data_IF_652256847761
#
_entry.id   IF_652256847761
#
_cell.length_a   1.000
_cell.length_b   1.000
_cell.length_c   1.000
_cell.angle_alpha   90.00
_cell.angle_beta   90.00
_cell.angle_gamma   90.00
#
_symmetry.space_group_name_H-M   'P 1'
#
loop_
_entity.id
_entity.type
_entity.pdbx_description
1 polymer ?
#
# COMPACT_ATOMS: atom_id res chain seq x y z
N UNK A 1 30.97 -10.87 -20.13
CA UNK A 1 30.76 -10.05 -19.16
C UNK A 1 29.95 -10.81 -17.99
N UNK A 2 30.86 -10.50 -16.68
CA UNK A 2 30.15 -10.94 -15.54
C UNK A 2 28.85 -9.49 -15.02
N UNK A 3 28.42 -9.86 -14.77
CA UNK A 3 26.94 -8.96 -13.85
C UNK A 3 26.79 -9.24 -12.64
N UNK A 4 27.93 -8.11 -11.98
CA UNK A 4 28.01 -7.79 -10.65
C UNK A 4 26.76 -7.70 -9.48
N UNK A 5 25.98 -6.76 -10.43
CA UNK A 5 24.63 -6.07 -9.66
C UNK A 5 23.75 -5.92 -9.99
N UNK A 6 22.45 -5.65 -9.68
CA UNK A 6 21.22 -4.97 -10.42
C UNK A 6 20.55 -4.16 -9.65
N UNK A 7 20.35 -2.92 -10.78
CA UNK A 7 19.69 -1.53 -10.12
C UNK A 7 18.23 -1.77 -10.47
N UNK A 8 17.14 -2.34 -9.27
CA UNK A 8 15.70 -1.98 -9.58
C UNK A 8 15.41 -2.49 -8.27
N UNK A 9 14.30 -3.37 -8.17
CA UNK A 9 13.11 -3.38 -9.34
C UNK A 9 12.22 -1.65 -8.69
N UNK A 10 11.34 -1.29 -9.94
CA UNK A 10 10.34 -0.26 -9.54
C UNK A 10 9.47 -0.93 -8.66
N UNK A 11 8.90 -1.80 -8.18
CA UNK A 11 7.52 -2.37 -7.78
C UNK A 11 7.73 -3.40 -6.46
N UNK A 12 7.78 -3.21 -5.46
CA UNK A 12 7.67 -4.83 -4.24
C UNK A 12 7.63 -5.48 -4.96
N UNK A 13 6.45 -5.85 -5.35
CA UNK A 13 5.94 -7.49 -6.08
C UNK A 13 7.25 -8.04 -6.99
N UNK A 14 7.57 -7.55 -7.60
CA UNK A 14 8.54 -7.25 -8.61
C UNK A 14 10.11 -7.84 -7.71
N UNK A 15 10.42 -6.92 -6.74
CA UNK A 15 11.67 -7.25 -5.95
C UNK A 15 11.69 -8.45 -4.72
N UNK A 16 10.30 -8.57 -4.34
CA UNK A 16 9.81 -10.42 -3.77
C UNK A 16 10.12 -11.38 -4.56
N UNK A 17 9.94 -10.93 -5.92
CA UNK A 17 9.98 -12.99 -7.19
C UNK A 17 12.11 -12.49 -7.31
N UNK A 18 12.34 -11.03 -7.34
CA UNK A 18 13.65 -11.22 -8.09
C UNK A 18 14.75 -11.23 -7.43
N UNK A 19 14.29 -10.42 -5.89
CA UNK A 19 15.82 -10.56 -4.96
C UNK A 19 16.13 -12.36 -4.90
N UNK A 20 15.85 -13.02 -4.24
CA UNK A 20 15.90 -14.12 -4.20
C UNK A 20 17.03 -14.88 -4.90
N UNK A 21 16.43 -14.93 -6.33
CA UNK A 21 16.96 -15.56 -7.45
C UNK A 21 18.83 -14.73 -7.84
N UNK A 22 18.37 -12.91 -7.57
CA UNK A 22 19.54 -12.30 -7.73
C UNK A 22 20.60 -12.50 -7.00
N UNK A 23 20.24 -12.44 -5.43
CA UNK A 23 20.91 -12.37 -4.34
C UNK A 23 21.79 -13.81 -4.15
N UNK A 24 21.08 -14.98 -4.59
CA UNK A 24 21.52 -16.27 -4.75
C UNK A 24 22.18 -16.16 -5.43
N UNK A 25 22.62 -15.67 -6.58
CA UNK A 25 23.80 -15.94 -7.88
C UNK A 25 25.00 -15.34 -7.28
N UNK A 26 24.69 -14.50 -5.97
CA UNK A 26 26.00 -14.09 -5.93
C UNK A 26 25.81 -12.37 -6.01
N UNK A 27 25.07 -11.62 -6.57
CA UNK A 27 24.60 -10.44 -6.68
C UNK A 27 24.29 -9.79 -5.70
N UNK A 28 24.40 -8.78 -6.08
CA UNK A 28 23.40 -7.21 -5.11
C UNK A 28 22.62 -6.99 -6.17
N UNK A 29 20.92 -6.68 -5.27
CA UNK A 29 20.28 -6.17 -5.70
C UNK A 29 19.82 -4.72 -5.23
N UNK A 30 19.75 -3.76 -5.83
CA UNK A 30 19.49 -1.98 -4.95
C UNK A 30 18.55 -1.40 -5.87
N UNK A 31 17.04 -0.79 -5.15
CA UNK A 31 16.17 -0.63 -5.49
C UNK A 31 15.97 0.88 -4.82
N UNK A 32 16.06 1.91 -5.93
CA UNK A 32 15.64 3.00 -5.22
C UNK A 32 13.61 3.59 -5.18
N UNK A 33 13.48 2.66 -5.08
CA UNK A 33 11.76 2.98 -5.13
C UNK A 33 11.06 1.97 -3.88
N UNK A 34 11.37 0.36 -4.35
CA UNK A 34 10.44 -0.16 -3.64
C UNK A 34 10.67 0.00 -2.08
N UNK A 35 9.34 -0.13 -1.20
CA UNK A 35 8.86 0.79 -0.10
C UNK A 35 8.28 -0.19 0.71
N UNK A 36 7.91 -1.36 0.33
CA UNK A 36 7.58 -2.53 1.45
C UNK A 36 8.04 -3.07 2.30
N UNK A 37 7.74 -2.67 3.67
CA UNK A 37 8.43 -2.85 4.93
C UNK A 37 9.11 -4.76 4.68
N UNK A 38 8.06 -5.51 3.90
CA UNK A 38 8.08 -7.24 4.04
C UNK A 38 9.92 -7.60 3.29
N UNK A 39 10.59 -6.36 2.79
CA UNK A 39 11.63 -6.43 1.64
C UNK A 39 12.75 -5.89 2.40
N UNK A 40 12.47 -5.34 3.79
CA UNK A 40 13.56 -5.14 4.90
C UNK A 40 13.34 -5.48 6.05
N UNK A 41 12.47 -4.86 6.85
CA UNK A 41 12.30 -4.61 7.93
C UNK A 41 10.99 -4.01 8.72
N UNK A 42 11.12 -4.26 9.89
CA UNK A 42 9.99 -3.64 10.47
C UNK A 42 9.86 -2.61 11.69
N UNK A 43 11.28 -1.98 11.12
CA UNK A 43 12.16 -0.56 12.28
C UNK A 43 12.30 -1.62 13.23
N UNK A 44 12.17 -2.57 14.01
CA UNK A 44 12.20 -2.83 15.30
C UNK A 44 13.75 -3.88 14.87
N UNK A 45 14.39 -3.84 13.95
CA UNK A 45 15.25 -5.02 13.70
C UNK A 45 14.80 -6.47 12.96
N UNK A 46 13.52 -6.74 13.21
CA UNK A 46 13.21 -7.98 12.39
C UNK A 46 13.02 -7.80 11.32
N UNK A 47 13.86 -8.65 10.47
CA UNK A 47 13.90 -9.29 9.01
C UNK A 47 12.57 -9.40 8.59
N UNK A 48 12.16 -8.63 7.31
CA UNK A 48 10.55 -8.34 6.71
C UNK A 48 10.66 -10.55 6.24
N UNK A 49 9.70 -10.57 5.88
CA UNK A 49 9.10 -11.89 5.35
C UNK A 49 9.83 -11.97 4.23
N UNK A 50 9.82 -11.41 3.20
CA UNK A 50 10.74 -11.25 1.99
C UNK A 50 11.95 -10.39 1.96
N UNK A 51 12.72 -10.73 2.77
CA UNK A 51 14.46 -10.11 2.90
C UNK A 51 14.92 -10.50 2.48
N UNK A 52 16.01 -10.42 1.87
CA UNK A 52 16.96 -11.47 1.00
C UNK A 52 18.40 -10.93 1.45
N UNK A 53 19.41 -11.05 1.66
CA UNK A 53 20.87 -11.14 1.69
C UNK A 53 21.15 -10.42 0.73
N UNK A 54 21.90 -9.49 0.60
CA UNK A 54 21.88 -8.76 -0.25
C UNK A 54 21.08 -7.94 -1.55
N UNK A 55 20.31 -7.93 -0.97
CA UNK A 55 18.98 -6.54 -1.15
C UNK A 55 18.89 -5.65 -0.35
N UNK A 56 19.00 -4.34 -1.10
CA UNK A 56 18.98 -2.71 -0.58
C UNK A 56 18.35 -1.66 -0.92
N UNK A 57 18.09 -1.27 -1.07
CA UNK A 57 17.03 0.28 -1.17
C UNK A 57 17.74 1.63 -0.41
N UNK A 58 17.24 2.69 -1.37
CA UNK A 58 17.72 3.77 -1.18
C UNK A 58 16.21 4.38 -0.63
N UNK A 59 14.81 3.65 -1.37
CA UNK A 59 13.54 4.41 -0.77
C UNK A 59 13.46 4.22 0.69
N UNK A 60 12.41 4.90 1.03
CA UNK A 60 11.94 4.72 2.39
C UNK A 60 11.02 3.49 2.60
N UNK A 61 11.17 3.65 3.69
CA UNK A 61 10.04 1.99 4.21
C UNK A 61 8.44 2.74 4.48
N UNK A 62 7.66 2.18 3.49
CA UNK A 62 6.02 1.93 3.79
C UNK A 62 5.26 2.11 5.59
N UNK A 63 6.19 1.59 6.43
CA UNK A 63 6.01 2.12 8.04
C UNK A 63 5.78 3.75 8.26
N UNK A 64 6.89 4.47 7.74
CA UNK A 64 6.80 5.47 7.69
C UNK A 64 5.51 6.37 6.54
N UNK A 65 5.50 5.98 5.84
CA UNK A 65 4.63 7.17 4.95
C UNK A 65 2.82 6.30 5.30
N UNK A 66 2.91 5.43 5.73
CA UNK A 66 1.61 4.78 6.42
C UNK A 66 1.28 5.21 7.67
N UNK A 67 2.09 5.50 8.69
CA UNK A 67 2.00 6.55 9.52
C UNK A 67 1.71 8.14 9.55
N UNK A 68 2.67 8.39 8.61
CA UNK A 68 2.42 9.77 8.06
C UNK A 68 1.16 9.87 7.81
N UNK A 69 0.57 8.92 6.59
CA UNK A 69 -0.89 8.83 6.13
C UNK A 69 -2.09 9.03 7.15
N UNK A 70 -1.46 8.07 8.21
CA UNK A 70 -2.43 8.30 9.05
C UNK A 70 -2.69 9.23 10.07
N UNK A 71 -1.86 9.58 10.28
CA UNK A 71 -1.45 11.09 11.09
C UNK A 71 -2.34 12.16 10.98
N UNK A 72 -2.16 12.15 8.94
CA UNK A 72 -2.66 13.33 8.04
C UNK A 72 -4.13 12.83 8.24
N UNK A 73 -4.91 11.94 7.72
CA UNK A 73 -6.02 11.56 8.28
C UNK A 73 -6.51 11.66 9.52
N UNK A 74 -6.05 11.39 10.91
CA UNK A 74 -6.29 11.61 12.13
C UNK A 74 -6.58 12.93 12.61
N UNK A 75 -5.55 13.63 12.49
CA UNK A 75 -5.14 15.21 12.76
C UNK A 75 -5.65 16.17 11.89
N UNK A 76 -5.64 15.77 10.95
CA UNK A 76 -5.41 17.37 10.09
C UNK A 76 -6.90 16.78 8.90
N UNK A 77 -7.20 16.20 8.63
CA UNK A 77 -8.68 15.46 8.35
C UNK A 77 -9.56 15.32 9.04
N UNK A 78 -9.44 14.99 10.59
CA UNK A 78 -10.31 14.98 11.35
C UNK A 78 -11.41 13.30 10.80
N UNK A 79 -10.98 13.03 10.27
CA UNK A 79 -11.44 11.85 10.70
C UNK A 79 -11.09 10.52 11.75
N UNK A 80 -12.34 9.84 12.12
CA UNK A 80 -12.33 9.51 13.36
C UNK A 80 -12.85 7.54 13.16
N UNK A 81 -13.01 7.52 11.63
CA UNK A 81 -12.97 6.28 11.33
C UNK A 81 -12.75 5.88 9.78
N UNK A 82 -12.12 5.29 9.64
CA UNK A 82 -11.30 4.32 8.50
C UNK A 82 -11.24 2.99 7.84
N UNK A 83 -11.66 3.29 6.47
CA UNK A 83 -11.40 1.37 5.78
C UNK A 83 -10.06 1.66 4.91
N UNK A 84 -9.46 0.45 4.35
CA UNK A 84 -8.76 0.51 3.52
C UNK A 84 -8.59 -0.85 2.39
N UNK A 85 -8.49 -0.49 1.19
CA UNK A 85 -8.59 -1.13 0.30
C UNK A 85 -6.90 -1.52 -0.43
N UNK A 86 -6.46 -2.79 -0.98
CA UNK A 86 -5.08 -3.04 -0.99
C UNK A 86 -5.65 -3.97 -2.62
N UNK A 87 -4.66 -4.11 -3.35
CA UNK A 87 -4.38 -4.98 -4.77
C UNK A 87 -3.96 -6.81 -4.85
N UNK A 88 -3.60 -7.01 -2.99
CA UNK A 88 -2.49 -8.24 -2.78
C UNK A 88 -0.86 -7.98 -2.94
N UNK A 89 -0.76 -6.67 -3.79
CA UNK A 89 0.92 -6.45 -4.17
C UNK A 89 1.52 -6.10 -2.69
N UNK A 90 2.84 -6.57 -2.21
CA UNK A 90 3.53 -6.37 -0.98
C UNK A 90 3.50 -4.79 -0.72
N UNK A 91 3.38 -4.27 -1.79
CA UNK A 91 3.54 -2.51 -1.58
C UNK A 91 2.24 -2.31 -1.17
N UNK A 92 1.20 -2.30 -1.93
CA UNK A 92 -0.16 -2.06 -1.52
C UNK A 92 -0.47 -2.85 -0.31
N UNK A 93 -0.73 -3.83 0.12
CA UNK A 93 -1.00 -4.48 1.00
C UNK A 93 -0.29 -4.26 2.13
N UNK A 94 1.43 -4.00 2.27
CA UNK A 94 2.22 -3.25 3.17
C UNK A 94 1.91 -1.88 3.93
N UNK A 95 1.79 -1.04 2.70
CA UNK A 95 1.17 0.44 3.24
C UNK A 95 -0.18 0.71 3.47
N UNK A 96 -1.06 -0.06 3.11
CA UNK A 96 -2.19 -0.58 3.50
C UNK A 96 -2.55 -0.99 5.11
N UNK A 97 -2.33 -1.66 5.64
CA UNK A 97 -1.75 -2.42 6.51
C UNK A 97 -1.12 -1.33 7.82
N UNK A 98 0.21 -0.87 7.50
CA UNK A 98 0.96 0.48 8.08
C UNK A 98 0.17 1.86 8.54
N UNK A 99 -0.93 1.64 7.33
CA UNK A 99 -1.59 2.66 7.72
C UNK A 99 -2.46 2.62 9.03
N UNK A 100 -3.34 1.65 8.42
CA UNK A 100 -4.25 0.83 9.18
C UNK A 100 -4.17 0.90 10.91
N UNK A 101 -2.74 0.10 10.81
CA UNK A 101 -2.36 0.04 12.48
C UNK A 101 -2.05 1.23 12.96
N UNK A 102 -1.39 2.32 12.30
CA UNK A 102 -0.85 3.89 12.80
C UNK A 102 -1.94 4.91 13.35
N UNK A 103 -3.14 4.06 12.42
CA UNK A 103 -4.75 4.73 12.68
C UNK A 103 -5.41 4.49 13.83
N UNK A 104 -5.21 3.28 14.02
CA UNK A 104 -5.79 3.00 15.48
C UNK A 104 -5.03 2.90 16.45
N UNK A 105 -3.42 3.14 16.89
CA UNK A 105 -2.74 3.50 17.65
C UNK A 105 -3.09 5.02 17.93
N UNK A 106 -3.45 5.73 16.68
CA UNK A 106 -3.56 7.01 17.30
C UNK A 106 -5.04 7.39 17.55
N UNK A 107 -5.78 6.47 18.10
CA UNK A 107 -6.96 6.33 18.59
C UNK A 107 -8.66 6.30 17.60
N UNK A 108 -8.18 6.40 16.24
CA UNK A 108 -9.16 5.66 15.34
C UNK A 108 -9.58 4.62 15.16
N UNK A 109 -10.87 4.53 14.55
CA UNK A 109 -11.64 3.29 14.62
C UNK A 109 -11.45 2.82 12.80
N UNK A 110 -10.60 1.45 13.13
CA UNK A 110 -10.58 0.73 11.95
C UNK A 110 -11.37 -0.28 11.89
N UNK A 111 -12.49 0.20 10.60
CA UNK A 111 -13.33 -0.32 9.89
C UNK A 111 -13.10 -1.80 9.53
N UNK A 112 -12.26 -1.81 8.59
CA UNK A 112 -11.78 -2.75 7.40
C UNK A 112 -10.73 -2.74 6.76
N UNK A 113 -10.07 -4.06 6.29
CA UNK A 113 -8.99 -3.65 5.46
C UNK A 113 -9.43 -5.09 4.57
N UNK A 114 -10.07 -4.25 3.20
CA UNK A 114 -10.12 -5.35 2.38
C UNK A 114 -9.20 -5.10 1.02
N UNK A 115 -10.11 -6.18 0.21
CA UNK A 115 -8.82 -6.65 -1.01
C UNK A 115 -9.53 -6.47 -2.22
N UNK A 116 -8.93 -6.37 -3.48
CA UNK A 116 -9.78 -6.31 -4.39
C UNK A 116 -8.45 -7.35 -5.20
N UNK A 117 -8.93 -7.66 -6.78
CA UNK A 117 -7.79 -8.56 -7.63
C UNK A 117 -7.23 -7.40 -9.09
N UNK A 118 -6.08 -8.09 -8.98
CA UNK A 118 -5.87 -7.02 -10.53
C UNK A 118 -6.25 -7.54 -11.63
N UNK A 119 -6.77 -6.61 -12.14
CA UNK A 119 -7.73 -6.70 -13.74
C UNK A 119 -9.24 -6.16 -13.27
N UNK A 120 -9.50 -6.39 -12.09
CA UNK A 120 -10.98 -5.82 -11.59
C UNK A 120 -11.87 -4.64 -12.10
N UNK A 121 -12.83 -4.76 -12.70
CA UNK A 121 -13.60 -3.59 -13.36
C UNK A 121 -14.60 -3.04 -12.72
N UNK A 122 -15.19 -3.95 -11.67
CA UNK A 122 -16.19 -3.70 -10.57
C UNK A 122 -15.75 -3.53 -9.29
N UNK A 123 -15.94 -2.72 -8.94
CA UNK A 123 -15.38 -1.99 -7.57
C UNK A 123 -16.92 -1.98 -6.61
N UNK A 124 -18.06 -2.44 -7.20
CA UNK A 124 -19.70 -2.00 -6.10
C UNK A 124 -19.49 -3.28 -5.00
N UNK A 125 -18.92 -4.19 -5.52
CA UNK A 125 -18.62 -5.49 -4.09
C UNK A 125 -17.75 -5.46 -3.03
N UNK A 126 -16.65 -4.65 -2.85
CA UNK A 126 -15.54 -4.20 -2.16
C UNK A 126 -16.22 -2.97 -1.80
N UNK A 127 -16.70 -1.80 -2.41
CA UNK A 127 -17.41 -0.38 -1.98
C UNK A 127 -18.48 -0.97 -0.74
N UNK A 128 -19.22 -1.83 -1.17
CA UNK A 128 -20.39 -1.78 -0.61
C UNK A 128 -19.84 -2.86 1.01
N UNK A 129 -18.71 -3.70 0.69
CA UNK A 129 -18.27 -4.16 2.03
C UNK A 129 -17.90 -3.07 2.97
N UNK A 130 -16.80 -2.25 2.52
CA UNK A 130 -16.77 -0.70 2.84
C UNK A 130 -18.03 -0.16 3.62
N UNK A 131 -18.97 0.10 3.12
CA UNK A 131 -19.84 0.93 3.55
C UNK A 131 -20.58 0.40 4.38
N UNK A 132 -20.55 -0.84 5.08
CA UNK A 132 -20.97 -1.34 6.17
C UNK A 132 -20.71 -0.58 7.11
N UNK A 133 -19.07 0.11 7.39
CA UNK A 133 -18.88 0.43 8.56
C UNK A 133 -19.03 1.84 8.35
N UNK A 134 -19.27 2.58 6.78
CA UNK A 134 -19.76 3.97 6.96
C UNK A 134 -18.59 4.44 7.40
N UNK A 135 -17.25 4.82 6.29
CA UNK A 135 -15.95 4.85 6.88
C UNK A 135 -15.82 6.48 7.17
N UNK A 136 -15.24 7.51 7.84
CA UNK A 136 -15.09 9.36 7.65
C UNK A 136 -14.24 8.81 5.90
N UNK A 137 -13.32 8.15 5.99
CA UNK A 137 -12.13 8.01 5.47
C UNK A 137 -11.90 6.82 4.50
N UNK A 138 -11.57 6.77 3.26
CA UNK A 138 -10.95 5.24 2.49
C UNK A 138 -9.79 5.51 2.00
N UNK A 139 -9.06 4.57 2.47
CA UNK A 139 -7.54 4.89 1.81
C UNK A 139 -6.97 3.92 1.28
N UNK A 140 -7.30 4.33 -0.29
CA UNK A 140 -6.28 2.70 -0.71
C UNK A 140 -5.37 2.90 -2.30
N UNK A 141 -4.14 2.43 -1.33
CA UNK A 141 -2.72 2.59 -2.22
C UNK A 141 -2.57 1.89 -3.25
N UNK A 142 -3.86 1.85 -3.63
CA UNK A 142 -3.78 1.09 -5.10
C UNK A 142 -3.12 1.71 -6.77
N UNK A 143 -2.61 1.47 -8.03
CA UNK A 143 -2.07 1.57 -8.97
C UNK A 143 -3.70 2.12 -9.92
N UNK A 144 -3.45 2.66 -10.67
CA UNK A 144 -4.42 2.47 -11.84
C UNK A 144 -4.21 1.35 -12.66
N UNK A 145 -5.26 0.42 -13.06
CA UNK A 145 -6.95 1.48 -13.53
C UNK A 145 -7.36 1.02 -12.23
N UNK A 146 -7.43 0.06 -11.48
CA UNK A 146 -8.41 -0.58 -10.02
C UNK A 146 -8.65 0.94 -9.00
N UNK A 147 -7.62 1.30 -8.74
CA UNK A 147 -7.72 2.74 -8.52
C UNK A 147 -8.38 3.89 -8.65
N UNK A 148 -8.87 4.09 -9.77
CA UNK A 148 -9.61 4.86 -10.62
C UNK A 148 -11.22 4.74 -10.83
N UNK A 149 -11.18 2.53 -10.71
CA UNK A 149 -12.70 2.36 -10.67
C UNK A 149 -13.03 2.27 -9.24
N UNK A 150 -11.96 2.54 -7.77
CA UNK A 150 -12.95 2.71 -7.19
C UNK A 150 -12.98 4.22 -6.66
N UNK A 151 -12.12 5.47 -7.26
CA UNK A 151 -12.56 7.27 -7.53
C UNK A 151 -13.87 6.80 -8.15
N UNK A 152 -14.27 6.33 -9.82
CA UNK A 152 -15.21 6.58 -10.00
C UNK A 152 -16.44 5.66 -9.29
N UNK A 153 -16.64 4.57 -8.67
CA UNK A 153 -17.66 4.08 -8.61
C UNK A 153 -18.03 3.91 -7.38
N UNK A 154 -17.77 5.05 -6.48
CA UNK A 154 -17.93 4.94 -4.69
C UNK A 154 -19.04 5.64 -4.89
N UNK A 155 -19.47 6.73 -5.71
CA UNK A 155 -20.76 7.28 -5.70
C UNK A 155 -21.62 6.08 -6.34
N UNK A 156 -21.63 5.35 -6.42
CA UNK A 156 -22.98 4.19 -6.51
C UNK A 156 -23.18 3.35 -5.57
N UNK A 157 -22.48 3.59 -4.25
CA UNK A 157 -22.55 2.68 -3.07
C UNK A 157 -23.32 4.26 -1.68
N UNK A 158 -24.30 3.77 -1.75
CA UNK A 158 -24.90 4.11 -0.50
C UNK A 158 -24.44 3.93 0.87
N UNK A 159 -23.97 5.07 1.45
CA UNK A 159 -23.69 5.09 2.51
C UNK A 159 -21.83 5.74 2.47
N UNK A 160 -21.50 5.96 1.05
CA UNK A 160 -19.81 6.48 0.94
C UNK A 160 -20.33 7.82 0.14
N UNK A 161 -21.05 8.68 0.79
CA UNK A 161 -21.39 9.64 0.03
C UNK A 161 -20.60 11.12 0.43
N UNK A 162 -20.23 10.71 2.12
CA UNK A 162 -19.57 11.78 2.66
C UNK A 162 -18.22 11.04 2.72
N UNK A 163 -17.58 9.77 2.50
CA UNK A 163 -16.33 9.26 2.67
C UNK A 163 -15.27 10.11 2.31
N UNK A 164 -14.28 10.79 2.89
CA UNK A 164 -13.17 10.82 2.06
C UNK A 164 -12.13 10.20 1.20
N UNK A 165 -11.80 10.39 0.09
CA UNK A 165 -11.28 9.30 -0.41
C UNK A 165 -9.53 9.86 -0.60
N UNK A 166 -8.47 8.95 -0.22
CA UNK A 166 -6.85 8.95 0.20
C UNK A 166 -6.11 7.81 -0.43
N UNK A 167 -5.54 8.65 -1.42
CA UNK A 167 -4.84 7.52 -2.08
C UNK A 167 -3.26 7.39 -1.78
N UNK A 168 -2.49 6.80 -2.55
CA UNK A 168 -1.34 6.96 -2.43
C UNK A 168 -0.19 7.52 -3.45
N UNK A 169 0.87 8.18 -4.05
CA UNK A 169 1.57 8.25 -4.72
C UNK A 169 1.57 7.56 -6.08
N UNK A 170 0.86 6.06 -6.30
CA UNK A 170 0.66 5.31 -7.42
C UNK A 170 -0.38 5.96 -7.92
N UNK A 171 -1.48 6.96 -7.55
CA UNK A 171 -2.39 7.78 -8.00
C UNK A 171 -1.88 9.02 -8.93
N UNK A 172 -1.22 9.60 -8.40
CA UNK A 172 -0.34 10.54 -9.12
C UNK A 172 0.25 10.46 -10.53
N UNK A 173 -0.90 10.39 -11.32
CA UNK A 173 -0.61 10.06 -13.27
C UNK A 173 -1.50 11.21 -13.59
N UNK A 174 -0.86 11.08 -14.67
CA UNK A 174 -1.83 12.59 -15.84
C UNK A 174 -3.58 11.56 -16.36
N UNK A 175 -3.29 10.48 -15.66
CA UNK A 175 -4.92 9.76 -16.13
C UNK A 175 -5.74 9.50 -14.69
N UNK A 176 -5.35 10.18 -13.96
CA UNK A 176 -6.33 9.76 -12.73
C UNK A 176 -7.27 10.57 -12.66
#
# INVERSE_FOLDING_TARGET
>A
ESVIGVLGTSCSGAATAAAPLITGAGMVLISGSNTSPALTSDLAGTAGSNWSEGYYRTAHNDLYQGAAAAKFAYEVLGASSAATIHDGDPYTEGLATAFANSFSELGGDLQTITAVNKGDTDMVPVLTEVAAGSPDLLFFPIFPPEGNYISQQIGEVAGLESTTLMAADGMLVDNY
#
